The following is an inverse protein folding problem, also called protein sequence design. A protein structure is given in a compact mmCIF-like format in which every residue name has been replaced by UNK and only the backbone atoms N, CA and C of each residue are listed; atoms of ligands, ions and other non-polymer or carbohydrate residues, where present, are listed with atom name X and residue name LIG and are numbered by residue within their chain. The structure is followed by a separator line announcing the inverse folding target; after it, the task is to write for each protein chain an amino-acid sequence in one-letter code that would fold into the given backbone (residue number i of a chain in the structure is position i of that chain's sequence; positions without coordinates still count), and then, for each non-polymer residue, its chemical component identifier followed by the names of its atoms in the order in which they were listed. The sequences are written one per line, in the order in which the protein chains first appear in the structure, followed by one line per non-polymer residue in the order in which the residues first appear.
data_IF_599425713001
#
_entry.id   IF_599425713001
#
_cell.length_a   1.000
_cell.length_b   1.000
_cell.length_c   1.000
_cell.angle_alpha   90.00
_cell.angle_beta   90.00
_cell.angle_gamma   90.00
#
_symmetry.space_group_name_H-M   'P 1'
#
loop_
_entity.id
_entity.type
_entity.pdbx_description
1 polymer ?
#
# COMPACT_ATOMS: atom_id res chain seq x y z
N UNK A 1 26.80 -9.44 -17.82
CA UNK A 1 25.77 -10.51 -16.79
C UNK A 1 23.90 -10.12 -17.80
N UNK A 2 23.97 -11.18 -18.50
CA UNK A 2 22.60 -11.15 -18.93
C UNK A 2 21.35 -11.17 -18.12
N UNK A 3 20.88 -9.30 -18.55
CA UNK A 3 19.53 -9.56 -17.17
C UNK A 3 18.72 -9.97 -17.46
N UNK A 4 18.52 -11.12 -18.38
CA UNK A 4 16.84 -12.36 -18.68
C UNK A 4 17.61 -13.50 -17.97
N UNK A 5 18.77 -13.86 -17.69
CA UNK A 5 19.13 -15.39 -16.46
C UNK A 5 19.46 -14.57 -15.00
N UNK A 6 19.69 -12.97 -15.16
CA UNK A 6 19.40 -12.75 -13.27
C UNK A 6 17.68 -12.49 -13.01
N UNK A 7 16.52 -12.32 -13.77
CA UNK A 7 15.30 -12.30 -13.15
C UNK A 7 14.90 -13.31 -13.13
N UNK A 8 15.10 -14.96 -14.30
CA UNK A 8 15.07 -16.40 -14.12
C UNK A 8 15.63 -16.98 -12.95
N UNK A 9 16.94 -16.66 -12.18
CA UNK A 9 17.42 -16.85 -11.08
C UNK A 9 16.98 -16.13 -9.48
N UNK A 10 16.56 -14.95 -9.79
CA UNK A 10 15.59 -14.76 -8.47
C UNK A 10 14.44 -15.04 -8.52
N UNK A 11 13.30 -14.88 -9.75
CA UNK A 11 12.02 -16.18 -9.74
C UNK A 11 12.60 -17.84 -9.06
N UNK A 12 13.18 -18.44 -9.67
CA UNK A 12 13.50 -19.86 -9.45
C UNK A 12 13.67 -20.07 -8.05
N UNK A 13 14.73 -18.45 -7.44
CA UNK A 13 14.82 -18.59 -6.13
C UNK A 13 13.79 -18.16 -5.11
N UNK A 14 13.07 -17.37 -5.62
CA UNK A 14 11.45 -16.69 -5.11
C UNK A 14 10.22 -18.41 -4.89
N UNK A 15 10.59 -18.76 -5.72
CA UNK A 15 9.58 -20.79 -6.11
C UNK A 15 10.41 -21.61 -4.94
N UNK A 16 11.63 -20.99 -4.79
CA UNK A 16 12.39 -22.38 -3.75
C UNK A 16 11.88 -21.72 -2.34
N UNK A 17 11.48 -21.09 -2.11
CA UNK A 17 11.50 -20.14 -0.46
C UNK A 17 10.02 -21.38 0.22
N UNK A 18 10.33 -21.78 1.38
CA UNK A 18 9.43 -23.23 1.78
C UNK A 18 8.99 -22.24 2.18
N UNK A 19 7.08 -22.53 1.79
CA UNK A 19 6.28 -21.94 2.55
C UNK A 19 5.02 -22.50 1.62
N UNK A 20 3.92 -22.59 1.55
CA UNK A 20 3.01 -23.34 0.31
C UNK A 20 2.51 -22.18 -0.62
N UNK A 21 3.43 -21.98 -2.00
CA UNK A 21 3.28 -21.95 -2.87
C UNK A 21 1.97 -20.38 -2.82
N UNK A 22 0.55 -21.14 -2.83
CA UNK A 22 -0.68 -20.68 -2.88
C UNK A 22 -0.95 -19.89 -1.00
N UNK A 23 -0.06 -20.07 -0.26
CA UNK A 23 -0.24 -19.20 0.97
C UNK A 23 0.72 -17.91 1.04
N UNK A 24 1.83 -17.80 -0.21
CA UNK A 24 2.65 -16.87 -0.56
C UNK A 24 1.79 -16.12 -1.08
N UNK A 25 1.13 -16.53 -2.70
CA UNK A 25 0.76 -15.67 -3.49
C UNK A 25 -0.85 -15.20 -2.78
N UNK A 26 -1.51 -16.29 -2.05
CA UNK A 26 -2.79 -15.38 -1.32
C UNK A 26 -2.16 -14.11 -0.40
N UNK A 27 -1.04 -14.48 0.14
CA UNK A 27 -0.63 -13.16 1.42
C UNK A 27 -0.15 -12.06 0.51
N UNK A 28 0.58 -12.08 -0.73
CA UNK A 28 1.11 -11.31 -1.63
C UNK A 28 -0.10 -10.58 -2.36
N UNK A 29 -1.15 -11.34 -2.82
CA UNK A 29 -2.31 -10.82 -3.22
C UNK A 29 -3.29 -9.43 -2.17
N UNK A 30 -3.48 -9.85 -0.84
CA UNK A 30 -3.87 -9.62 0.25
C UNK A 30 -3.30 -8.35 0.40
N UNK A 31 -1.95 -8.01 0.36
CA UNK A 31 -0.83 -7.19 0.55
C UNK A 31 -1.40 -6.22 -0.29
N UNK A 32 -1.20 -6.36 -1.69
CA UNK A 32 -1.21 -5.84 -3.02
C UNK A 32 -2.28 -4.84 -2.58
N UNK A 33 -3.70 -5.71 -2.55
CA UNK A 33 -4.92 -5.66 -2.56
C UNK A 33 -5.17 -3.79 -1.30
N UNK A 34 -5.01 -3.99 -0.21
CA UNK A 34 -4.62 -3.57 0.69
C UNK A 34 -3.65 -2.04 0.80
N UNK A 35 -2.29 -2.43 0.14
CA UNK A 35 -1.80 -1.35 -0.58
C UNK A 35 -2.21 -0.65 -1.37
N UNK A 36 -2.64 -0.88 -2.16
CA UNK A 36 -3.67 0.46 -3.05
C UNK A 36 -4.72 0.89 -2.15
N UNK A 37 -4.93 0.66 -1.12
CA UNK A 37 -6.87 0.75 -0.46
C UNK A 37 -6.13 1.78 0.43
N UNK A 38 -6.11 3.91 0.46
CA UNK A 38 -5.78 4.33 1.22
C UNK A 38 -6.53 4.57 2.44
N UNK A 39 -6.17 3.42 3.00
CA UNK A 39 -6.81 3.70 4.87
C UNK A 39 -5.46 3.89 5.49
N UNK A 40 -5.26 4.91 5.46
CA UNK A 40 -4.26 5.61 6.84
C UNK A 40 -5.09 5.70 8.24
N UNK A 41 -4.89 4.95 9.13
CA UNK A 41 -3.24 4.11 9.96
C UNK A 41 -3.74 3.20 9.88
N UNK A 42 -5.26 2.18 9.98
CA UNK A 42 -5.22 0.86 9.87
C UNK A 42 -4.40 -0.37 8.69
N UNK A 43 -3.57 0.21 8.02
CA UNK A 43 -2.77 -0.64 7.07
C UNK A 43 -2.12 -1.71 7.56
N UNK A 44 -1.36 -1.58 8.18
CA UNK A 44 -0.69 -2.94 9.04
C UNK A 44 -1.87 -3.96 9.81
N UNK A 45 -3.00 -3.05 10.38
CA UNK A 45 -3.82 -4.08 10.94
C UNK A 45 -4.90 -4.93 10.19
N UNK A 46 -5.11 -3.75 9.27
CA UNK A 46 -5.92 -4.73 8.13
C UNK A 46 -5.45 -5.96 7.18
N UNK A 47 -4.23 -5.77 6.89
CA UNK A 47 -3.09 -6.62 6.41
C UNK A 47 -3.29 -8.05 7.45
N UNK A 48 -2.76 -7.89 8.96
CA UNK A 48 -2.98 -8.83 9.89
C UNK A 48 -4.15 -9.50 9.68
N UNK A 49 -4.93 -8.80 10.12
CA UNK A 49 -6.56 -9.38 10.21
C UNK A 49 -7.19 -10.22 9.13
N UNK A 50 -6.83 -9.76 7.80
CA UNK A 50 -6.85 -10.49 6.74
C UNK A 50 -5.98 -11.44 6.23
N UNK A 51 -4.80 -11.20 7.02
CA UNK A 51 -4.15 -12.77 6.82
C UNK A 51 -4.15 -13.86 7.92
N UNK A 52 -4.48 -13.27 8.75
CA UNK A 52 -4.93 -14.30 10.00
C UNK A 52 -6.15 -15.06 9.60
N UNK A 53 -7.35 -14.50 8.94
CA UNK A 53 -8.24 -15.03 8.73
C UNK A 53 -8.47 -16.10 7.26
N UNK A 54 -7.49 -15.71 6.29
CA UNK A 54 -7.32 -16.60 5.32
C UNK A 54 -6.33 -17.34 5.47
N UNK A 55 -5.78 -17.61 6.86
CA UNK A 55 -4.48 -18.46 7.08
C UNK A 55 -3.12 -18.79 6.48
N UNK A 56 -2.89 -17.10 5.80
CA UNK A 56 -2.04 -17.17 4.61
C UNK A 56 -0.85 -16.52 5.50
N UNK A 57 0.32 -16.30 4.32
CA UNK A 57 1.53 -15.87 4.95
C UNK A 57 1.11 -14.71 5.45
N UNK A 58 1.18 -13.99 6.61
CA UNK A 58 1.39 -12.18 6.89
C UNK A 58 2.27 -12.07 6.34
N UNK A 59 4.01 -12.39 6.47
CA UNK A 59 4.98 -11.58 6.07
C UNK A 59 5.20 -11.52 5.07
N UNK A 60 4.61 -12.23 3.86
CA UNK A 60 4.55 -12.05 2.30
C UNK A 60 3.16 -10.69 1.94
N UNK A 61 2.47 -10.92 2.64
CA UNK A 61 1.18 -10.02 2.98
C UNK A 61 1.99 -8.41 3.53
N UNK A 62 2.68 -8.38 4.01
CA UNK A 62 3.18 -6.95 4.95
C UNK A 62 4.43 -6.86 4.34
N UNK A 63 4.89 -8.20 3.11
CA UNK A 63 6.67 -7.01 2.10
C UNK A 63 5.68 -6.72 0.81
N UNK A 64 4.43 -7.21 0.46
CA UNK A 64 3.97 -6.77 -0.63
C UNK A 64 3.44 -5.19 -0.77
N UNK A 65 2.58 -5.22 0.40
CA UNK A 65 2.34 -3.94 0.73
C UNK A 65 3.09 -3.21 1.20
N UNK A 66 4.69 -3.18 1.65
CA UNK A 66 5.02 -2.11 1.93
C UNK A 66 5.86 -2.09 0.39
N UNK A 67 5.83 -2.79 -0.31
CA UNK A 67 6.47 -2.56 -1.75
C UNK A 67 5.72 -1.71 -2.17
N UNK A 68 4.55 -2.06 -2.88
CA UNK A 68 3.15 -1.29 -3.15
C UNK A 68 3.12 0.14 -2.07
N UNK A 69 2.76 0.01 -0.90
CA UNK A 69 2.66 1.53 -0.09
C UNK A 69 4.39 2.26 -0.02
N UNK A 70 4.70 2.48 -0.95
CA UNK A 70 6.36 3.01 -0.78
C UNK A 70 5.78 4.48 -0.87
N UNK A 71 6.57 5.59 -0.61
CA UNK A 71 6.47 7.06 -0.67
C UNK A 71 6.04 7.55 -1.92
N UNK A 72 6.66 6.58 -3.35
CA UNK A 72 6.39 6.73 -4.21
C UNK A 72 5.49 6.41 -5.41
N UNK A 73 4.85 5.79 -4.38
CA UNK A 73 3.42 5.42 -4.81
C UNK A 73 1.91 6.15 -3.99
N UNK A 74 1.88 6.05 -3.07
CA UNK A 74 1.27 6.86 -2.78
C UNK A 74 1.18 8.63 -2.73
N UNK A 75 2.00 8.90 -3.36
CA UNK A 75 1.75 10.72 -3.70
C UNK A 75 1.37 10.84 -4.66
N UNK A 76 1.25 9.97 -6.08
CA UNK A 76 0.28 9.80 -6.99
C UNK A 76 -1.38 9.18 -6.26
N UNK A 77 -1.56 8.13 -5.88
CA UNK A 77 -2.75 8.02 -5.36
C UNK A 77 -3.26 9.16 -4.13
N UNK A 78 -2.66 9.67 -4.04
CA UNK A 78 -3.21 10.55 -2.70
C UNK A 78 -3.77 11.80 -3.87
N UNK A 79 -3.06 12.68 -4.23
CA UNK A 79 -2.99 13.17 -5.27
C UNK A 79 -4.32 12.73 -6.97
N UNK A 80 -4.44 11.53 -6.50
CA UNK A 80 -5.66 11.29 -7.70
C UNK A 80 -6.74 11.69 -6.51
N UNK A 81 -6.75 10.43 -5.28
CA UNK A 81 -7.51 10.94 -4.83
C UNK A 81 -8.32 12.40 -4.56
N UNK A 82 -7.59 13.22 -4.22
CA UNK A 82 -7.86 14.85 -4.40
C UNK A 82 -8.62 15.33 -5.40
N UNK A 83 -7.77 15.18 -6.44
CA UNK A 83 -8.44 15.58 -7.92
C UNK A 83 -9.89 14.99 -7.84
N UNK A 84 -9.89 13.62 -7.35
CA UNK A 84 -11.46 13.03 -7.91
C UNK A 84 -12.42 13.55 -6.58
N UNK A 85 -11.63 13.59 -5.23
CA UNK A 85 -12.48 14.59 -4.27
C UNK A 85 -13.03 15.64 -4.85
N UNK A 86 -12.57 16.47 -5.60
CA UNK A 86 -12.18 17.95 -5.85
C UNK A 86 -13.73 17.77 -7.22
N UNK A 87 -13.57 16.72 -7.78
CA UNK A 87 -14.47 16.58 -8.74
C UNK A 87 -15.82 16.15 -8.45
N UNK A 88 -15.92 15.10 -7.62
CA UNK A 88 -16.86 14.62 -6.79
C UNK A 88 -17.98 15.79 -6.07
N UNK A 89 -17.34 16.65 -5.23
CA UNK A 89 -17.57 17.50 -4.31
C UNK A 89 -17.73 18.71 -4.69
N UNK A 90 -18.63 19.94 -4.38
CA UNK A 90 -18.32 21.19 -4.46
C UNK A 90 -17.29 22.02 -3.71
N UNK A 91 -16.26 21.30 -3.17
CA UNK A 91 -15.58 21.44 -2.37
C UNK A 91 -14.08 21.74 -2.95
N UNK A 92 -13.33 22.82 -2.88
CA UNK A 92 -12.07 23.39 -3.77
C UNK A 92 -11.12 22.96 -2.46
N UNK A 93 -10.55 21.51 -2.37
CA UNK A 93 -9.52 21.69 -1.32
C UNK A 93 -8.56 21.76 -2.14
N UNK A 94 -7.90 22.91 -2.09
CA UNK A 94 -6.57 23.71 -2.21
C UNK A 94 -5.56 23.73 -0.94
N UNK A 95 -4.17 23.80 -1.33
CA UNK A 95 -3.38 24.03 -0.76
C UNK A 95 -3.45 24.80 0.13
N UNK A 96 -3.72 26.17 -0.15
CA UNK A 96 -3.96 27.10 0.83
C UNK A 96 -5.04 26.75 1.53
N UNK A 97 -6.02 26.11 1.92
CA UNK A 97 -7.28 26.01 2.62
C UNK A 97 -6.13 25.11 3.59
N UNK A 98 -5.65 24.04 2.94
CA UNK A 98 -4.95 22.54 3.95
C UNK A 98 -4.27 23.87 4.97
N UNK A 99 -2.65 24.60 4.50
CA UNK A 99 -2.70 25.64 5.77
C UNK A 99 -3.38 26.05 6.51
N UNK A 100 -4.47 27.08 6.44
CA UNK A 100 -5.16 27.54 7.39
C UNK A 100 -6.18 26.60 8.20
N UNK A 101 -6.14 25.54 7.75
CA UNK A 101 -6.62 24.58 9.16
C UNK A 101 -5.80 24.06 9.81
N UNK A 102 -3.96 23.64 8.92
CA UNK A 102 -3.41 23.50 9.94
C UNK A 102 -2.93 24.36 10.89
N UNK A 103 -2.73 25.80 10.08
CA UNK A 103 -2.33 26.99 11.38
C UNK A 103 -3.15 26.97 12.22
N UNK A 104 -5.01 26.89 12.37
CA UNK A 104 -5.44 27.13 13.26
C UNK A 104 -5.48 26.12 14.39
N UNK A 105 -5.20 24.92 13.64
CA UNK A 105 -5.20 23.46 14.94
C UNK A 105 -3.78 23.75 15.37
N UNK A 106 -2.51 23.90 15.00
CA UNK A 106 -1.15 24.52 15.74
C UNK A 106 -1.29 25.60 16.08
N UNK A 107 -1.94 26.97 16.12
CA UNK A 107 -2.00 27.56 16.42
C UNK A 107 -2.91 28.08 17.99
N UNK A 108 -3.78 26.84 17.66
CA UNK A 108 -5.26 26.95 18.75
C UNK A 108 -4.65 25.84 20.21
N UNK A 109 -3.19 26.33 20.58
CA UNK A 109 -2.99 25.29 21.56
C UNK A 109 -1.98 26.42 22.31
#
# INVERSE_FOLDING_TARGET
MNLSRLQKFYYLKFLRIKGDPNSIAWGSFIGAFIGVMPIMPFHSASIIALCILTRNSTMAGLLTSLAVSNPFTYIPIYYACLKTGNFLTPYEMNWDRIRTILDILISGN
#
